data_IF_226517247289
#
_entry.id   IF_226517247289
#
_cell.length_a   1.000
_cell.length_b   1.000
_cell.length_c   1.000
_cell.angle_alpha   90.00
_cell.angle_beta   90.00
_cell.angle_gamma   90.00
#
_symmetry.space_group_name_H-M   'P 1'
#
loop_
_entity.id
_entity.type
_entity.pdbx_description
1 polymer ?
#
# COMPACT_ATOMS: atom_id res chain seq x y z
N UNK A 1 2.05 -2.62 4.76
CA UNK A 1 2.44 -1.89 3.30
C UNK A 1 1.46 -0.88 3.46
N UNK A 2 2.07 0.92 3.34
CA UNK A 2 1.95 1.73 3.49
C UNK A 2 1.57 1.88 5.53
N UNK A 3 1.01 2.78 5.72
CA UNK A 3 1.02 3.22 7.33
C UNK A 3 0.77 4.77 7.21
N UNK A 4 0.70 4.88 8.33
CA UNK A 4 1.51 6.50 8.94
C UNK A 4 2.54 6.77 10.30
N UNK A 5 3.07 7.56 9.40
CA UNK A 5 4.40 8.33 10.26
C UNK A 5 4.56 8.56 11.51
N UNK A 6 3.31 9.10 11.74
CA UNK A 6 3.15 9.85 13.10
C UNK A 6 1.65 10.58 13.14
N UNK A 7 1.03 10.98 14.23
CA UNK A 7 0.24 11.12 14.41
C UNK A 7 0.63 12.82 14.88
N UNK A 8 0.06 14.02 14.49
CA UNK A 8 0.08 15.46 14.62
C UNK A 8 -0.53 15.67 15.76
N UNK A 9 -0.33 16.87 17.16
CA UNK A 9 -1.33 16.74 18.34
C UNK A 9 -2.65 17.13 17.73
N UNK A 10 -3.24 17.73 17.28
CA UNK A 10 -4.28 18.02 16.09
C UNK A 10 -4.96 16.74 15.46
N UNK A 11 -4.44 15.11 15.63
CA UNK A 11 -5.24 14.25 15.63
C UNK A 11 -4.97 13.83 13.62
N UNK A 12 -4.26 14.71 13.04
CA UNK A 12 -3.94 14.77 11.70
C UNK A 12 -2.65 13.78 11.42
N UNK A 13 -2.80 12.41 10.34
CA UNK A 13 -2.01 11.11 10.38
C UNK A 13 -1.39 11.62 9.23
N UNK A 14 0.31 11.49 9.46
CA UNK A 14 1.25 11.44 8.36
C UNK A 14 1.17 10.41 7.48
N UNK A 15 0.49 10.36 6.40
CA UNK A 15 0.38 8.96 5.78
C UNK A 15 1.76 8.64 4.81
N UNK A 16 2.89 7.27 4.71
CA UNK A 16 3.69 7.26 4.04
C UNK A 16 3.53 6.15 2.67
N UNK A 17 3.93 6.33 1.66
CA UNK A 17 3.66 5.93 0.54
C UNK A 17 5.02 4.71 0.34
N UNK A 18 5.33 4.48 1.82
CA UNK A 18 6.52 3.08 1.56
C UNK A 18 6.10 1.72 1.34
N UNK A 19 7.05 1.08 0.43
CA UNK A 19 6.50 -0.56 0.38
C UNK A 19 7.63 -1.13 0.85
N UNK A 20 6.86 -1.91 1.86
CA UNK A 20 8.43 -2.75 2.65
C UNK A 20 7.69 -4.19 2.99
N UNK A 21 8.38 -4.95 2.28
CA UNK A 21 8.42 -6.23 1.69
C UNK A 21 8.96 -7.64 2.57
N UNK A 22 8.60 -8.33 3.22
CA UNK A 22 9.45 -9.00 4.23
C UNK A 22 9.54 -10.52 3.30
N UNK A 23 11.06 -10.62 3.36
CA UNK A 23 11.56 -11.96 2.61
C UNK A 23 11.69 -13.41 3.77
N UNK A 24 10.33 -14.07 3.81
CA UNK A 24 10.62 -15.29 4.96
C UNK A 24 11.86 -15.98 4.79
N UNK A 25 12.89 -15.88 3.95
CA UNK A 25 13.45 -16.71 3.85
C UNK A 25 14.96 -16.62 4.24
N UNK A 26 15.07 -15.48 3.74
CA UNK A 26 15.95 -14.62 4.06
C UNK A 26 15.89 -13.91 5.47
N UNK A 27 14.50 -13.37 6.36
CA UNK A 27 14.45 -12.19 7.27
C UNK A 27 14.97 -11.47 7.18
N UNK A 28 15.04 -10.37 5.61
CA UNK A 28 15.12 -9.24 5.67
C UNK A 28 13.82 -8.49 5.68
N UNK A 29 13.45 -7.30 5.31
CA UNK A 29 12.65 -6.31 5.14
C UNK A 29 13.41 -5.77 4.22
N UNK A 30 12.67 -5.50 2.82
CA UNK A 30 13.36 -4.45 1.80
C UNK A 30 11.94 -3.64 1.52
N UNK A 31 12.82 -2.17 1.19
CA UNK A 31 12.28 -1.18 -0.03
C UNK A 31 11.84 -1.48 -0.88
N UNK A 32 10.43 -2.07 -1.55
CA UNK A 32 10.11 -2.23 -2.87
C UNK A 32 9.77 -0.97 -3.53
N UNK A 33 9.57 0.02 -3.13
CA UNK A 33 8.75 0.85 -3.97
C UNK A 33 7.96 2.31 -2.85
N UNK A 34 7.58 2.76 -4.26
CA UNK A 34 6.44 3.79 -3.11
C UNK A 34 4.88 3.94 -4.12
N UNK A 35 3.78 3.49 -3.23
CA UNK A 35 2.63 3.89 -3.49
C UNK A 35 2.20 4.66 -4.42
N UNK A 36 1.32 5.07 -5.33
CA UNK A 36 0.98 6.30 -6.32
C UNK A 36 -0.03 7.22 -4.92
N UNK A 37 0.08 7.12 -3.72
CA UNK A 37 -0.73 7.86 -2.73
C UNK A 37 0.01 7.24 -1.20
N UNK A 38 0.54 7.96 -0.74
CA UNK A 38 0.31 7.71 0.40
C UNK A 38 -0.76 7.28 1.51
N UNK A 39 -1.10 6.30 1.85
CA UNK A 39 -2.18 5.73 2.07
C UNK A 39 -1.86 4.34 3.54
N UNK A 40 -2.64 4.43 4.24
CA UNK A 40 -3.01 3.27 4.86
C UNK A 40 -3.76 1.88 4.17
N UNK A 41 -3.32 0.97 3.81
CA UNK A 41 -4.28 0.21 3.41
C UNK A 41 -3.69 -1.49 3.79
N UNK A 42 -4.57 -2.82 3.64
CA UNK A 42 -4.54 -3.89 3.57
C UNK A 42 -4.20 -4.68 2.33
N UNK A 43 -2.90 -5.32 1.83
CA UNK A 43 -2.93 -5.92 0.64
C UNK A 43 -2.65 -7.14 0.68
N UNK A 44 -2.69 -7.98 -0.10
CA UNK A 44 -2.53 -9.37 -0.80
C UNK A 44 -2.03 -9.90 -2.02
N UNK A 45 -0.97 -10.82 -2.12
CA UNK A 45 -0.11 -10.92 -2.75
C UNK A 45 -0.72 -12.14 -3.55
N UNK A 46 -1.25 -12.68 -4.83
CA UNK A 46 -1.72 -13.39 -6.00
C UNK A 46 -0.67 -13.48 -7.10
N UNK A 47 0.21 -14.77 -6.69
CA UNK A 47 0.59 -14.71 -8.11
C UNK A 47 2.21 -13.79 -7.68
N UNK A 48 2.17 -12.86 -9.18
CA UNK A 48 3.22 -11.86 -8.83
C UNK A 48 2.41 -10.38 -8.67
N UNK A 49 1.12 -10.30 -8.36
CA UNK A 49 0.43 -9.08 -8.47
C UNK A 49 0.11 -8.94 -6.66
N UNK A 50 0.38 -7.65 -6.12
CA UNK A 50 -0.03 -7.62 -5.02
C UNK A 50 -1.66 -6.51 -5.23
N UNK A 51 -2.39 -7.04 -4.51
CA UNK A 51 -3.90 -6.27 -4.61
C UNK A 51 -3.98 -5.27 -3.46
N UNK A 52 -4.42 -4.52 -3.08
CA UNK A 52 -4.59 -3.29 -2.43
C UNK A 52 -6.23 -2.92 -2.45
N UNK A 53 -6.70 -3.52 -1.36
CA UNK A 53 -8.06 -3.54 -1.09
C UNK A 53 -8.47 -2.06 -0.45
N UNK A 54 -9.22 -0.52 -0.93
CA UNK A 54 -9.62 0.54 -0.45
C UNK A 54 -8.36 1.07 0.30
N UNK A 55 -8.54 1.78 1.34
CA UNK A 55 -7.96 2.02 2.41
C UNK A 55 -7.66 3.56 2.69
N UNK A 56 -7.45 4.20 3.55
CA UNK A 56 -7.48 5.54 3.71
C UNK A 56 -6.25 6.49 3.84
N UNK A 57 -6.39 7.79 3.14
CA UNK A 57 -5.36 8.31 3.08
C UNK A 57 -5.71 9.94 3.90
N UNK A 58 -6.72 10.04 4.71
CA UNK A 58 -7.47 10.93 5.14
C UNK A 58 -8.69 10.95 5.11
N UNK A 59 -9.13 10.24 3.93
CA UNK A 59 -10.65 9.78 3.33
C UNK A 59 -10.24 8.41 3.35
N UNK A 60 -11.94 7.70 3.19
CA UNK A 60 -11.91 6.06 3.13
C UNK A 60 -11.89 5.95 0.96
N UNK A 61 -10.79 5.57 0.94
CA UNK A 61 -10.76 5.12 -0.91
C UNK A 61 -11.18 3.66 -0.95
N UNK A 62 -12.15 3.43 -1.84
CA UNK A 62 -12.73 3.02 -2.39
C UNK A 62 -12.29 2.08 -3.65
N UNK A 63 -11.23 2.58 -3.80
CA UNK A 63 -10.14 2.02 -5.60
C UNK A 63 -9.87 0.62 -4.57
N UNK A 64 -9.85 -0.63 -5.72
CA UNK A 64 -9.31 -1.56 -5.98
C UNK A 64 -8.07 -1.56 -6.69
N UNK A 65 -6.53 -1.76 -6.40
CA UNK A 65 -5.64 -1.37 -7.28
C UNK A 65 -4.33 -2.77 -7.26
N UNK A 66 -4.18 -3.21 -7.94
CA UNK A 66 -2.95 -4.19 -8.39
C UNK A 66 -1.89 -3.69 -8.75
N UNK A 67 -0.66 -4.03 -8.11
CA UNK A 67 0.74 -3.60 -8.73
C UNK A 67 1.46 -4.96 -8.86
N UNK A 68 1.74 -5.05 -10.25
CA UNK A 68 2.51 -6.21 -10.72
C UNK A 68 4.27 -6.01 -10.36
N UNK A 69 4.49 -6.94 -9.63
CA UNK A 69 6.20 -6.61 -9.61
C UNK A 69 6.85 -6.94 -10.18
N UNK A 70 6.58 -7.80 -11.25
CA UNK A 70 7.37 -7.65 -12.64
C UNK A 70 8.19 -6.64 -13.69
N UNK A 71 6.64 -5.43 -13.93
CA UNK A 71 6.70 -4.69 -14.24
C UNK A 71 6.80 -3.30 -13.63
N UNK A 72 6.52 -3.63 -12.02
CA UNK A 72 6.71 -2.33 -11.75
C UNK A 72 5.44 -1.69 -12.22
N UNK A 73 3.88 -1.40 -12.31
CA UNK A 73 3.11 -0.73 -12.95
C UNK A 73 2.03 -1.08 -11.96
N UNK A 74 1.48 0.59 -11.73
CA UNK A 74 0.03 0.04 -10.95
C UNK A 74 -1.43 -0.10 -11.49
N UNK A 75 -1.94 -0.69 -11.60
CA UNK A 75 -3.76 -0.74 -11.97
C UNK A 75 -4.23 -0.44 -11.14
N UNK A 76 -5.89 0.18 -11.74
CA UNK A 76 -7.09 0.18 -10.88
C UNK A 76 -7.67 -1.15 -11.93
N UNK A 77 -8.25 -1.71 -10.81
CA UNK A 77 -9.05 -3.23 -11.07
C UNK A 77 -10.48 -2.89 -11.22
N UNK A 78 -11.07 -2.05 -9.40
CA UNK A 78 -12.61 -1.68 -9.30
C UNK A 78 -12.85 -1.09 -8.51
N UNK A 79 -14.12 -0.33 -8.05
CA UNK A 79 -13.98 0.23 -7.12
C UNK A 79 -15.21 -0.40 -6.06
N UNK A 80 -14.87 -0.11 -4.88
CA UNK A 80 -15.98 -0.77 -3.52
C UNK A 80 -17.01 0.28 -3.92
N UNK A 81 -18.73 0.05 -3.42
CA UNK A 81 -19.56 0.41 -3.05
C UNK A 81 -19.54 1.80 -2.39
#
# INVERSE_FOLDING_TARGET
>A
MGGYLRTAENGVKDFTSKIHLYNITSGYWYEFGNLPTPRETTGVMIGDQIYLIGGNDGKPITKIQSFDINTQIWQTEAELF
#
